data_IF_180670017478
#
_entry.id   IF_180670017478
#
_cell.length_a   1.000
_cell.length_b   1.000
_cell.length_c   1.000
_cell.angle_alpha   90.00
_cell.angle_beta   90.00
_cell.angle_gamma   90.00
#
_symmetry.space_group_name_H-M   'P 1'
#
loop_
_entity.id
_entity.type
_entity.pdbx_description
1 polymer ?
#
# COMPACT_ATOMS: atom_id res chain seq x y z
N UNK A 1 59.47 19.92 -5.52
CA UNK A 1 60.06 20.14 -6.94
C UNK A 1 59.14 19.72 -7.71
N UNK A 2 58.56 20.39 -9.28
CA UNK A 2 59.45 20.48 -10.52
C UNK A 2 59.82 18.68 -10.74
N UNK A 3 59.39 18.29 -12.09
CA UNK A 3 58.88 18.61 -13.25
C UNK A 3 58.33 16.95 -13.93
N UNK A 4 58.15 17.26 -15.11
CA UNK A 4 57.27 18.24 -16.04
C UNK A 4 56.20 17.15 -16.79
N UNK A 5 55.95 18.08 -18.26
CA UNK A 5 54.82 17.32 -19.25
C UNK A 5 55.39 16.77 -20.22
N UNK A 6 55.10 15.68 -20.98
CA UNK A 6 55.20 15.85 -22.43
C UNK A 6 53.46 15.15 -22.74
N UNK A 7 53.36 15.91 -24.16
CA UNK A 7 51.91 15.97 -25.13
C UNK A 7 52.40 15.56 -26.47
N UNK A 8 51.97 14.95 -27.27
CA UNK A 8 52.16 14.71 -29.01
C UNK A 8 50.78 14.87 -29.64
N UNK A 9 50.56 15.56 -30.28
CA UNK A 9 49.41 15.27 -31.31
C UNK A 9 49.98 14.75 -32.69
N UNK A 10 48.85 14.05 -33.13
CA UNK A 10 48.59 13.80 -34.82
C UNK A 10 47.88 12.43 -34.79
N UNK A 11 46.68 12.53 -35.79
CA UNK A 11 46.66 14.05 -36.89
C UNK A 11 45.45 13.65 -38.28
N UNK A 12 45.09 14.40 -38.80
CA UNK A 12 43.98 13.85 -39.65
C UNK A 12 43.98 13.79 -41.01
N UNK A 13 43.71 12.83 -41.97
CA UNK A 13 43.79 12.99 -43.12
C UNK A 13 42.08 12.42 -43.65
N UNK A 14 41.60 13.38 -44.54
CA UNK A 14 40.97 13.48 -45.31
C UNK A 14 40.86 13.01 -46.53
N UNK A 15 40.47 11.72 -47.30
CA UNK A 15 40.31 11.53 -48.88
C UNK A 15 38.06 11.32 -49.48
N UNK A 16 37.68 12.26 -50.21
CA UNK A 16 36.43 12.25 -50.51
C UNK A 16 37.36 11.30 -52.30
N UNK A 17 36.48 10.95 -52.28
CA UNK A 17 36.43 10.17 -53.89
C UNK A 17 34.69 10.05 -54.23
N UNK A 18 34.44 11.19 -55.53
CA UNK A 18 33.18 10.68 -55.88
C UNK A 18 33.02 10.00 -57.12
N UNK A 19 32.39 8.94 -57.23
CA UNK A 19 31.76 8.28 -58.64
C UNK A 19 30.37 7.84 -58.69
N UNK A 20 29.65 8.36 -60.21
CA UNK A 20 28.09 7.88 -60.16
C UNK A 20 28.11 6.98 -60.57
N UNK A 21 26.78 6.28 -60.88
CA UNK A 21 26.56 4.92 -61.44
C UNK A 21 24.85 4.92 -61.33
N UNK A 22 23.85 5.21 -62.41
CA UNK A 22 22.38 4.54 -61.97
C UNK A 22 22.72 4.34 -63.68
N UNK A 23 21.64 3.25 -64.12
CA UNK A 23 20.25 3.07 -63.25
C UNK A 23 20.22 0.80 -63.36
N UNK A 24 19.35 0.08 -62.76
CA UNK A 24 19.61 -1.38 -63.01
C UNK A 24 18.03 -1.41 -62.14
N UNK A 25 17.11 -2.04 -62.69
CA UNK A 25 15.58 -2.71 -63.21
C UNK A 25 15.20 -4.30 -62.60
N UNK A 26 13.96 -4.06 -62.00
CA UNK A 26 13.25 -4.93 -61.32
C UNK A 26 13.67 -6.13 -60.35
N UNK A 27 12.63 -6.95 -59.75
CA UNK A 27 12.49 -7.64 -58.71
C UNK A 27 12.43 -7.31 -57.26
N UNK A 28 11.39 -7.83 -56.95
CA UNK A 28 10.21 -8.59 -57.44
C UNK A 28 10.27 -9.14 -55.64
N UNK A 29 9.70 -9.46 -54.10
CA UNK A 29 8.89 -10.31 -53.96
C UNK A 29 9.48 -10.66 -52.30
N UNK A 30 8.57 -10.18 -51.52
CA UNK A 30 9.15 -10.36 -49.86
C UNK A 30 8.31 -8.69 -49.50
N UNK A 31 7.10 -9.31 -48.33
CA UNK A 31 6.65 -9.98 -47.93
C UNK A 31 5.81 -9.04 -46.78
N UNK A 32 4.77 -9.52 -46.24
CA UNK A 32 3.61 -9.11 -45.01
C UNK A 32 4.10 -8.64 -44.07
N UNK A 33 4.87 -7.11 -44.15
CA UNK A 33 4.81 -6.13 -42.72
C UNK A 33 3.47 -6.67 -42.00
N UNK A 34 3.57 -7.37 -41.23
CA UNK A 34 2.50 -7.36 -39.94
C UNK A 34 2.94 -6.44 -39.08
N UNK A 35 2.29 -4.90 -39.27
CA UNK A 35 2.46 -4.01 -38.22
C UNK A 35 2.08 -4.36 -37.03
N UNK A 36 2.76 -4.28 -35.88
CA UNK A 36 2.03 -4.48 -34.57
C UNK A 36 0.68 -4.16 -34.48
N UNK A 37 -0.73 -4.76 -34.11
CA UNK A 37 -1.49 -3.84 -34.08
C UNK A 37 -1.82 -2.70 -32.95
N UNK A 38 -1.79 -1.61 -33.47
CA UNK A 38 -2.36 -0.77 -32.64
C UNK A 38 -3.38 -1.13 -31.89
N UNK A 39 -3.64 -1.95 -30.95
CA UNK A 39 -4.93 -1.59 -30.16
C UNK A 39 -5.56 0.19 -30.30
N UNK A 40 -6.42 0.30 -31.80
CA UNK A 40 -7.18 1.71 -31.46
C UNK A 40 -8.04 1.57 -30.12
N UNK A 41 -7.34 2.04 -28.76
CA UNK A 41 -8.19 2.41 -27.93
C UNK A 41 -8.92 3.71 -28.12
N UNK A 42 -10.49 3.33 -28.40
CA UNK A 42 -11.27 4.51 -28.82
C UNK A 42 -11.53 5.25 -27.45
N UNK A 43 -10.78 5.09 -26.60
CA UNK A 43 -10.77 5.90 -25.39
C UNK A 43 -9.84 7.06 -25.39
N UNK A 44 -11.13 8.23 -24.71
CA UNK A 44 -10.49 9.53 -24.76
C UNK A 44 -9.12 9.74 -23.94
N UNK A 45 -7.83 10.04 -24.49
CA UNK A 45 -7.38 10.76 -23.33
C UNK A 45 -7.62 11.66 -22.66
N UNK A 46 -7.09 11.34 -21.20
CA UNK A 46 -7.68 11.85 -20.29
C UNK A 46 -6.55 12.53 -19.84
N UNK A 47 -6.90 14.04 -19.42
CA UNK A 47 -5.58 14.71 -19.05
C UNK A 47 -5.82 14.61 -17.31
N UNK A 48 -4.58 15.28 -17.00
CA UNK A 48 -4.76 15.33 -15.13
C UNK A 48 -5.49 16.61 -14.97
N UNK A 49 -6.59 16.48 -13.59
CA UNK A 49 -7.30 18.05 -13.33
C UNK A 49 -6.81 18.41 -11.87
N UNK A 50 -6.15 19.22 -12.08
CA UNK A 50 -6.02 19.71 -10.82
C UNK A 50 -6.98 20.43 -9.65
N UNK A 51 -6.92 20.17 -8.37
CA UNK A 51 -7.60 20.09 -7.33
C UNK A 51 -7.41 19.81 -5.72
N UNK A 52 -7.95 20.70 -4.68
CA UNK A 52 -8.01 20.39 -3.89
C UNK A 52 -8.07 19.39 -2.60
N UNK A 53 -8.94 18.58 -2.95
CA UNK A 53 -9.70 16.92 -2.79
C UNK A 53 -9.41 15.52 -3.12
N UNK A 54 -8.50 15.24 -2.63
CA UNK A 54 -8.14 13.81 -3.76
C UNK A 54 -9.89 13.01 -3.07
N UNK A 55 -10.04 11.68 -3.98
CA UNK A 55 -11.03 10.26 -3.90
C UNK A 55 -10.02 9.47 -4.55
N UNK A 56 -10.30 8.05 -3.22
CA UNK A 56 -9.85 6.83 -4.28
C UNK A 56 -10.79 6.50 -4.90
N UNK A 57 -10.28 5.65 -6.05
CA UNK A 57 -11.18 4.72 -6.50
C UNK A 57 -11.26 3.59 -6.44
N UNK A 58 -12.76 2.63 -6.33
CA UNK A 58 -12.94 1.46 -5.72
C UNK A 58 -11.71 0.31 -6.85
N UNK A 59 -11.37 -0.21 -5.95
CA UNK A 59 -10.77 -1.35 -6.45
C UNK A 59 -11.26 -2.66 -7.09
N UNK A 60 -12.57 -2.99 -8.40
CA UNK A 60 -14.08 -3.15 -8.00
C UNK A 60 -13.28 -4.87 -8.90
N UNK A 61 -12.36 -4.84 -9.12
CA UNK A 61 -11.67 -6.16 -9.72
C UNK A 61 -10.93 -6.87 -8.67
N UNK A 62 -10.42 -6.00 -7.88
CA UNK A 62 -9.50 -7.16 -6.49
C UNK A 62 -7.91 -7.45 -6.82
N UNK A 63 -7.30 -5.99 -7.75
CA UNK A 63 -6.14 -6.18 -7.34
C UNK A 63 -5.05 -6.20 -6.41
N UNK A 64 -5.44 -5.78 -5.19
CA UNK A 64 -4.66 -5.40 -4.25
C UNK A 64 -4.99 -6.71 -3.00
N UNK A 65 -4.33 -6.87 -2.33
CA UNK A 65 -4.39 -7.74 -1.16
C UNK A 65 -5.41 -7.23 -0.12
N UNK A 66 -5.88 -7.77 0.52
CA UNK A 66 -6.48 -7.25 1.71
C UNK A 66 -5.36 -6.78 3.24
N UNK A 67 -5.37 -6.00 3.28
CA UNK A 67 -4.71 -5.78 4.53
C UNK A 67 -4.91 -4.93 5.50
N UNK A 68 -6.30 -5.99 6.34
CA UNK A 68 -7.49 -5.66 7.37
C UNK A 68 -6.23 -5.44 8.48
N UNK A 69 -6.75 -4.50 9.32
CA UNK A 69 -6.21 -4.46 10.40
C UNK A 69 -6.58 -5.78 11.50
N UNK A 70 -5.70 -6.46 12.63
CA UNK A 70 -6.10 -7.47 12.42
C UNK A 70 -5.10 -7.53 14.21
N UNK A 71 -5.50 -8.32 15.86
CA UNK A 71 -5.02 -8.18 16.45
C UNK A 71 -3.71 -9.27 16.27
N UNK A 72 -2.92 -9.12 16.20
CA UNK A 72 -1.54 -10.45 16.61
C UNK A 72 -1.16 -10.35 18.22
N UNK A 73 -1.43 -11.63 18.37
CA UNK A 73 -1.13 -11.92 19.94
C UNK A 73 -0.42 -13.24 20.14
N UNK A 74 0.47 -12.63 21.19
CA UNK A 74 1.23 -14.13 21.68
C UNK A 74 0.59 -15.27 21.91
N UNK A 75 0.81 -16.48 21.32
CA UNK A 75 -0.03 -17.53 21.94
C UNK A 75 0.18 -18.32 23.28
N UNK A 76 1.30 -17.94 24.17
CA UNK A 76 1.25 -18.53 25.60
C UNK A 76 0.44 -17.13 26.25
N UNK A 77 0.14 -16.16 25.88
CA UNK A 77 -0.10 -14.83 26.64
C UNK A 77 -1.80 -14.69 26.35
N UNK A 78 -2.35 -15.51 25.45
CA UNK A 78 -3.63 -15.70 24.52
C UNK A 78 -4.78 -15.67 25.41
N UNK A 79 -5.58 -14.68 26.42
CA UNK A 79 -6.31 -15.19 26.98
C UNK A 79 -7.69 -14.43 26.39
N UNK A 80 -8.82 -15.50 26.83
CA UNK A 80 -10.29 -14.97 26.37
C UNK A 80 -10.94 -13.31 26.55
N UNK A 81 -10.41 -13.17 27.48
CA UNK A 81 -11.26 -11.58 27.51
C UNK A 81 -10.10 -10.25 26.82
N UNK A 82 -9.21 -11.01 27.01
CA UNK A 82 -7.91 -10.35 25.84
C UNK A 82 -8.58 -10.01 24.37
N UNK A 83 -8.48 -11.27 23.67
CA UNK A 83 -9.23 -11.37 22.79
C UNK A 83 -10.53 -10.31 22.66
N UNK A 84 -11.81 -10.84 23.39
CA UNK A 84 -12.93 -10.13 23.25
C UNK A 84 -12.53 -8.53 23.67
N UNK A 85 -11.39 -7.75 23.79
CA UNK A 85 -11.25 -6.32 24.18
C UNK A 85 -10.90 -5.93 22.97
N UNK A 86 -10.20 -6.54 22.38
CA UNK A 86 -9.27 -6.36 21.10
C UNK A 86 -10.16 -6.66 19.83
N UNK A 87 -11.02 -7.68 20.14
CA UNK A 87 -12.04 -7.32 18.63
C UNK A 87 -13.23 -6.85 18.38
N UNK A 88 -13.44 -6.09 19.92
CA UNK A 88 -14.21 -4.87 20.51
C UNK A 88 -13.98 -3.39 19.53
N UNK A 89 -12.72 -3.15 19.72
CA UNK A 89 -11.83 -2.27 19.21
C UNK A 89 -11.93 -2.74 17.14
N UNK A 90 -11.62 -3.88 16.92
CA UNK A 90 -12.03 -4.26 15.42
C UNK A 90 -13.31 -3.80 14.82
N UNK A 91 -14.20 -4.26 16.09
CA UNK A 91 -15.22 -4.01 15.51
C UNK A 91 -16.32 -2.92 15.36
N UNK A 92 -15.49 -1.86 16.14
CA UNK A 92 -15.62 -0.30 16.31
C UNK A 92 -14.17 0.35 15.13
N UNK A 93 -13.78 0.06 14.16
CA UNK A 93 -13.01 0.68 13.43
C UNK A 93 -13.37 -0.22 11.59
N UNK A 94 -13.58 1.06 11.30
CA UNK A 94 -13.28 1.06 9.53
C UNK A 94 -12.82 1.99 8.90
N UNK A 95 -12.31 2.00 7.50
CA UNK A 95 -11.48 2.67 7.14
C UNK A 95 -11.90 3.94 7.31
N UNK A 96 -12.99 4.35 6.85
CA UNK A 96 -13.09 6.02 7.25
C UNK A 96 -12.80 6.51 8.67
N UNK A 97 -13.05 5.61 9.48
CA UNK A 97 -12.42 6.16 10.57
C UNK A 97 -10.44 5.79 11.33
N UNK A 98 -10.37 5.04 10.21
CA UNK A 98 -9.32 4.90 10.55
C UNK A 98 -8.33 6.10 9.83
N UNK A 99 -9.12 6.57 8.36
CA UNK A 99 -8.39 7.73 8.08
C UNK A 99 -8.86 9.36 9.02
N UNK A 100 -9.87 9.32 9.57
CA UNK A 100 -10.34 10.06 10.41
C UNK A 100 -9.33 10.05 11.78
N UNK A 101 -8.78 8.78 12.66
CA UNK A 101 -7.63 8.66 13.38
C UNK A 101 -6.19 9.09 12.59
N UNK A 102 -6.20 9.10 11.65
CA UNK A 102 -4.51 9.55 10.71
C UNK A 102 -4.47 10.71 10.75
N UNK A 103 -6.14 11.58 10.41
CA UNK A 103 -5.91 13.06 9.86
C UNK A 103 -5.38 13.86 11.70
N UNK A 104 -6.36 13.30 12.36
CA UNK A 104 -5.79 13.55 14.22
C UNK A 104 -4.50 13.95 14.14
N UNK A 105 -3.85 13.03 14.13
CA UNK A 105 -2.19 12.43 14.29
C UNK A 105 -1.23 13.23 13.24
N UNK A 106 -1.72 13.09 11.95
CA UNK A 106 -0.91 13.56 11.09
C UNK A 106 -0.78 14.74 10.31
N UNK A 107 -2.33 15.65 10.81
CA UNK A 107 -2.40 16.90 9.91
C UNK A 107 -3.00 17.84 11.30
N UNK A 108 -3.62 17.21 12.06
CA UNK A 108 -4.31 18.48 13.52
C UNK A 108 -2.73 18.24 14.10
N UNK A 109 -1.75 17.29 13.99
CA UNK A 109 -1.24 17.16 15.20
C UNK A 109 -1.40 17.10 16.63
N UNK A 110 -1.81 16.26 16.71
CA UNK A 110 -2.77 15.70 18.43
C UNK A 110 -1.74 14.12 18.46
N UNK A 111 -1.22 13.55 19.75
CA UNK A 111 -0.70 12.69 19.94
C UNK A 111 -1.11 11.73 19.72
N UNK A 112 -0.97 10.13 19.20
CA UNK A 112 -1.32 9.01 19.21
C UNK A 112 -2.52 8.47 20.17
N UNK A 113 -1.82 8.73 21.62
CA UNK A 113 -2.55 8.88 23.00
C UNK A 113 -4.03 10.03 23.01
N UNK A 114 -3.76 11.13 22.50
CA UNK A 114 -4.95 11.86 22.29
C UNK A 114 -6.02 11.48 21.15
N UNK A 115 -5.44 10.96 20.13
CA UNK A 115 -6.86 10.42 19.08
C UNK A 115 -7.51 9.18 19.78
N UNK A 116 -6.38 8.37 20.41
CA UNK A 116 -6.95 6.75 20.51
C UNK A 116 -7.94 7.05 21.51
N UNK A 117 -7.87 8.10 22.83
CA UNK A 117 -8.72 8.51 23.72
C UNK A 117 -9.84 8.92 22.94
N UNK A 118 -9.63 10.01 22.44
CA UNK A 118 -10.63 10.42 22.01
C UNK A 118 -12.00 9.76 20.79
N UNK A 119 -10.99 9.21 20.26
CA UNK A 119 -12.07 8.11 18.91
C UNK A 119 -12.55 6.87 19.92
N UNK A 120 -11.64 6.57 21.08
CA UNK A 120 -12.36 4.97 22.11
C UNK A 120 -13.54 6.04 22.38
N UNK A 121 -13.92 7.22 23.49
CA UNK A 121 -14.80 7.56 24.25
C UNK A 121 -15.72 7.79 23.28
N UNK A 122 -15.28 8.39 22.13
CA UNK A 122 -16.62 8.68 20.49
C UNK A 122 -17.57 7.65 20.35
N UNK A 123 -16.40 6.51 19.46
CA UNK A 123 -16.99 5.28 19.13
C UNK A 123 -17.80 4.14 20.15
N UNK A 124 -17.60 4.96 21.77
CA UNK A 124 -19.03 4.40 22.43
C UNK A 124 -18.30 2.64 22.90
N UNK A 125 -17.11 2.40 22.78
CA UNK A 125 -16.66 0.73 22.71
C UNK A 125 -16.62 0.54 24.27
N UNK A 126 -17.97 -0.87 24.61
CA UNK A 126 -17.92 -1.45 25.95
C UNK A 126 -17.56 -2.56 25.95
N UNK A 127 -16.41 -2.69 26.89
CA UNK A 127 -16.14 -4.05 27.50
C UNK A 127 -16.35 -4.72 28.08
N UNK A 128 -17.34 -6.30 28.15
CA UNK A 128 -17.85 -6.35 28.89
C UNK A 128 -17.20 -7.81 29.61
N UNK A 129 -16.15 -7.84 29.16
CA UNK A 129 -15.54 -9.36 30.05
C UNK A 129 -13.95 -8.74 30.60
N UNK A 130 -14.00 -8.00 31.88
CA UNK A 130 -13.57 -7.33 32.90
C UNK A 130 -13.04 -8.68 33.54
N UNK A 131 -12.24 -9.92 33.43
CA UNK A 131 -11.89 -10.76 34.15
C UNK A 131 -10.33 -11.04 33.87
N UNK A 132 -9.59 -10.08 33.00
CA UNK A 132 -7.98 -9.73 32.77
C UNK A 132 -7.38 -9.18 33.57
N UNK A 133 -6.03 -9.82 33.64
CA UNK A 133 -5.17 -9.43 35.16
C UNK A 133 -3.95 -9.77 34.43
N UNK A 134 -2.94 -8.46 34.95
CA UNK A 134 -1.48 -8.82 35.10
C UNK A 134 -0.77 -7.88 33.70
N UNK A 135 0.44 -7.77 33.59
CA UNK A 135 0.81 -6.83 32.46
C UNK A 135 0.78 -7.51 31.14
N UNK A 136 0.54 -6.53 30.13
CA UNK A 136 0.66 -6.75 29.11
C UNK A 136 1.36 -5.90 28.36
N UNK A 137 2.15 -6.09 27.59
CA UNK A 137 2.70 -5.34 26.56
C UNK A 137 2.67 -5.17 25.35
N UNK A 138 2.14 -3.99 24.37
CA UNK A 138 1.59 -3.71 22.95
C UNK A 138 2.52 -2.91 22.43
N UNK A 139 2.91 -4.07 21.76
CA UNK A 139 4.18 -4.01 20.55
C UNK A 139 3.62 -2.62 19.18
N UNK A 140 4.17 -1.66 19.15
CA UNK A 140 3.78 -1.05 18.01
C UNK A 140 4.91 -0.88 16.48
N UNK A 141 4.59 -0.06 15.67
CA UNK A 141 5.58 -0.37 14.78
C UNK A 141 6.00 1.44 14.84
N UNK A 142 6.92 1.86 13.91
CA UNK A 142 7.36 3.04 13.98
C UNK A 142 6.70 3.65 13.08
N UNK A 143 5.44 4.31 12.85
CA UNK A 143 4.62 5.00 12.12
C UNK A 143 3.43 5.59 12.88
N UNK A 144 2.78 6.47 12.66
CA UNK A 144 1.41 7.30 13.49
C UNK A 144 0.54 6.26 13.60
N UNK A 145 -0.17 5.92 12.21
CA UNK A 145 -1.56 4.68 12.50
C UNK A 145 -1.28 3.40 13.55
N UNK A 146 0.20 2.89 13.47
CA UNK A 146 0.70 2.02 14.15
C UNK A 146 0.86 1.89 16.13
N UNK A 147 0.86 3.13 16.20
CA UNK A 147 1.10 3.48 17.36
C UNK A 147 -0.39 3.98 17.99
N UNK A 148 -1.00 4.96 17.57
CA UNK A 148 -2.62 5.02 17.85
C UNK A 148 -3.44 3.82 17.64
N UNK A 149 -3.51 2.79 16.77
CA UNK A 149 -4.23 1.16 17.06
C UNK A 149 -3.41 0.37 18.38
N UNK A 150 -2.29 0.69 18.60
CA UNK A 150 -1.62 0.09 19.88
C UNK A 150 -1.85 0.80 21.06
N UNK A 151 -2.29 2.57 21.52
CA UNK A 151 -2.90 2.93 22.56
C UNK A 151 -4.30 2.24 22.27
N UNK A 152 -5.35 2.38 20.95
CA UNK A 152 -6.82 1.84 21.02
C UNK A 152 -6.72 0.49 22.03
N UNK A 153 -5.99 -0.41 21.87
CA UNK A 153 -5.89 -1.79 22.23
C UNK A 153 -5.21 -1.71 23.96
N UNK A 154 -4.40 -0.24 23.99
CA UNK A 154 -4.45 -0.23 25.69
C UNK A 154 -5.44 0.14 26.23
N UNK A 155 -6.61 0.89 25.55
CA UNK A 155 -7.50 1.27 26.54
C UNK A 155 -8.33 0.31 26.25
N UNK A 156 -8.96 -0.78 25.47
CA UNK A 156 -9.78 -1.72 25.91
C UNK A 156 -8.86 -2.81 26.36
N UNK A 157 -7.36 -2.89 26.41
CA UNK A 157 -7.00 -3.70 27.52
C UNK A 157 -7.11 -3.60 29.27
N UNK A 158 -6.76 -1.90 29.64
CA UNK A 158 -7.27 -1.85 30.64
C UNK A 158 -8.50 -1.38 30.98
N UNK A 159 -9.91 -1.37 30.25
CA UNK A 159 -11.17 -1.79 30.45
C UNK A 159 -11.35 -3.41 30.59
N UNK A 160 -10.64 -4.26 29.89
CA UNK A 160 -10.82 -5.41 30.37
C UNK A 160 -10.39 -5.88 31.77
N UNK A 161 -9.50 -5.02 32.27
CA UNK A 161 -8.95 -5.31 33.53
C UNK A 161 -7.25 -5.31 33.79
N UNK A 162 -6.71 -5.79 32.67
CA UNK A 162 -5.28 -5.67 32.42
C UNK A 162 -4.38 -4.48 33.09
N UNK A 163 -3.10 -4.65 32.70
CA UNK A 163 -1.83 -3.56 33.31
C UNK A 163 -0.96 -2.95 31.94
N UNK A 164 -1.82 -2.54 30.52
CA UNK A 164 -0.93 -2.68 29.03
C UNK A 164 0.48 -1.37 29.37
N UNK A 165 1.35 -1.77 28.86
CA UNK A 165 2.11 -0.38 28.26
C UNK A 165 2.61 -0.67 26.81
N UNK A 166 2.06 0.37 25.96
CA UNK A 166 2.48 0.40 24.67
C UNK A 166 3.95 0.86 24.81
N UNK A 167 4.78 0.09 23.89
CA UNK A 167 6.04 0.32 23.51
C UNK A 167 6.29 -0.09 21.94
N UNK A 168 7.22 1.11 20.97
CA UNK A 168 7.48 1.29 19.78
C UNK A 168 8.83 0.29 19.88
N UNK A 169 8.86 -0.73 19.07
CA UNK A 169 9.81 -1.50 18.90
C UNK A 169 10.52 -1.24 17.39
N UNK A 170 10.14 -1.22 16.69
CA UNK A 170 10.87 -0.80 15.16
C UNK A 170 9.74 -0.68 13.91
N UNK A 171 10.74 -2.08 13.13
CA UNK A 171 9.79 -2.57 12.24
C UNK A 171 9.73 -4.21 12.31
N UNK A 172 8.80 -4.74 11.57
CA UNK A 172 7.91 -6.09 11.66
C UNK A 172 9.49 -7.18 12.07
N UNK A 173 10.53 -7.10 11.31
CA UNK A 173 11.71 -7.94 11.31
C UNK A 173 11.96 -7.89 13.12
N UNK A 174 11.74 -6.75 13.41
CA UNK A 174 12.74 -6.54 15.09
C UNK A 174 10.91 -6.86 15.47
N UNK A 175 9.98 -6.77 15.57
CA UNK A 175 8.77 -6.70 16.62
C UNK A 175 8.18 -8.11 16.48
N UNK A 176 7.93 -8.99 15.68
CA UNK A 176 8.00 -10.22 15.13
C UNK A 176 8.57 -11.04 16.22
N UNK A 177 9.54 -11.20 16.13
CA UNK A 177 10.06 -12.19 17.14
C UNK A 177 10.57 -11.98 18.69
N UNK A 178 9.86 -11.19 18.73
CA UNK A 178 9.66 -10.24 19.48
C UNK A 178 8.39 -10.79 20.45
N UNK A 179 7.29 -10.22 19.91
CA UNK A 179 5.83 -11.27 20.31
C UNK A 179 6.02 -12.70 19.79
N UNK A 180 6.16 -13.62 19.19
CA UNK A 180 6.52 -14.57 19.25
C UNK A 180 7.58 -15.58 20.64
N UNK A 181 8.38 -14.59 20.96
CA UNK A 181 9.03 -14.75 22.12
C UNK A 181 8.48 -14.48 23.65
N UNK A 182 7.61 -13.90 23.17
CA UNK A 182 6.60 -13.40 24.29
C UNK A 182 7.27 -12.05 24.66
N UNK A 183 8.18 -10.99 24.73
CA UNK A 183 8.71 -10.17 24.77
C UNK A 183 7.61 -8.85 24.93
N UNK A 184 6.74 -8.98 23.87
CA UNK A 184 5.36 -8.76 23.73
C UNK A 184 4.61 -9.27 23.74
N UNK A 185 3.34 -9.25 24.26
CA UNK A 185 1.83 -9.18 24.04
C UNK A 185 1.47 -9.65 23.34
N UNK A 186 1.05 -8.03 22.66
CA UNK A 186 0.09 -8.13 21.18
C UNK A 186 0.33 -7.09 20.19
N UNK A 187 0.61 -6.85 19.26
CA UNK A 187 0.79 -5.90 18.28
C UNK A 187 -0.75 -5.88 17.31
N UNK A 188 -0.84 -4.52 16.85
CA UNK A 188 -1.71 -4.28 16.13
C UNK A 188 -0.72 -4.49 14.26
N UNK A 189 -1.46 -5.56 13.69
CA UNK A 189 -1.22 -6.06 12.54
C UNK A 189 -1.70 -5.81 11.42
N UNK A 190 -1.12 -6.58 9.85
CA UNK A 190 -2.03 -6.10 8.67
C UNK A 190 -2.48 -7.38 8.29
N UNK A 191 -3.43 -8.11 7.62
CA UNK A 191 -3.59 -9.61 7.05
C UNK A 191 -2.64 -9.89 5.92
N UNK A 192 -2.90 -8.82 5.05
CA UNK A 192 -2.18 -9.88 4.28
C UNK A 192 -0.49 -9.19 4.21
N UNK A 193 0.19 -8.38 4.17
CA UNK A 193 1.19 -7.95 4.75
C UNK A 193 1.86 -9.49 5.50
N UNK A 194 1.24 -9.43 6.87
CA UNK A 194 2.07 -10.51 7.93
C UNK A 194 1.45 -11.73 7.02
N UNK A 195 0.54 -12.22 6.88
CA UNK A 195 0.82 -13.17 5.86
C UNK A 195 1.78 -13.75 5.12
N UNK A 196 2.08 -12.95 4.20
CA UNK A 196 3.48 -13.50 3.33
C UNK A 196 4.14 -13.01 4.36
N UNK A 197 4.78 -12.66 5.28
CA UNK A 197 5.61 -12.44 6.47
C UNK A 197 5.94 -13.68 6.63
N UNK A 198 5.14 -14.06 7.12
CA UNK A 198 4.90 -15.59 8.13
C UNK A 198 4.62 -16.90 6.73
N UNK A 199 4.23 -16.53 5.86
CA UNK A 199 4.69 -17.59 4.45
C UNK A 199 6.26 -17.50 4.21
N UNK A 200 6.95 -16.62 4.33
CA UNK A 200 8.21 -16.60 3.84
C UNK A 200 9.12 -17.02 5.28
N UNK A 201 8.47 -17.18 6.60
CA UNK A 201 9.67 -17.36 7.86
C UNK A 201 9.23 -18.99 7.59
N UNK A 202 8.00 -19.60 7.65
CA UNK A 202 7.52 -20.82 7.41
C UNK A 202 7.42 -21.57 6.30
N UNK A 203 7.91 -21.18 5.39
CA UNK A 203 7.63 -22.01 4.21
C UNK A 203 8.70 -21.68 3.24
N UNK A 204 10.00 -20.26 3.72
CA UNK A 204 10.63 -20.39 2.80
C UNK A 204 10.93 -18.79 2.31
N UNK A 205 11.84 -18.52 1.67
CA UNK A 205 12.45 -17.15 1.23
C UNK A 205 11.74 -16.79 -0.06
N UNK A 206 11.25 -18.24 -1.10
CA UNK A 206 10.94 -17.83 -1.70
C UNK A 206 9.00 -18.25 -2.47
N UNK A 207 8.61 -18.19 -1.11
CA UNK A 207 7.31 -18.71 -0.69
C UNK A 207 6.21 -17.70 -1.50
N UNK A 208 6.32 -16.53 -1.49
CA UNK A 208 5.58 -15.66 -1.44
C UNK A 208 5.24 -15.62 -2.76
N UNK A 209 6.62 -15.73 -4.13
CA UNK A 209 6.80 -15.53 -5.24
C UNK A 209 6.12 -16.92 -6.07
N UNK A 210 6.45 -18.06 -5.48
CA UNK A 210 5.45 -19.41 -5.82
C UNK A 210 4.33 -20.13 -5.34
N UNK A 211 3.79 -19.23 -4.18
CA UNK A 211 2.68 -20.11 -3.62
C UNK A 211 1.97 -18.66 -2.62
N UNK A 212 1.98 -17.38 -3.28
CA UNK A 212 1.24 -16.34 -1.97
C UNK A 212 0.32 -16.86 -1.81
N UNK A 213 -0.30 -16.62 -0.53
CA UNK A 213 -1.49 -17.21 0.83
C UNK A 213 -1.84 -15.65 1.11
N UNK A 214 -1.69 -14.65 0.65
CA UNK A 214 -2.31 -13.41 0.99
C UNK A 214 -3.57 -13.13 -0.68
N UNK A 215 -4.92 -12.96 -0.92
CA UNK A 215 -5.44 -12.49 -1.49
C UNK A 215 -6.26 -11.43 -1.29
N UNK A 216 -7.19 -11.00 -2.23
CA UNK A 216 -8.34 -9.62 -2.46
C UNK A 216 -9.45 -10.55 -0.92
N UNK A 217 -9.07 -11.84 -1.19
CA UNK A 217 -10.19 -12.57 -0.14
C UNK A 217 -10.13 -12.25 1.29
N UNK A 218 -10.44 -11.74 1.99
CA UNK A 218 -10.40 -11.09 3.57
C UNK A 218 -10.35 -12.74 4.41
N UNK A 219 -11.75 -13.36 4.13
CA UNK A 219 -12.04 -14.80 5.14
C UNK A 219 -11.01 -16.36 4.44
N UNK A 220 -10.14 -16.15 3.36
CA UNK A 220 -9.10 -16.74 2.97
C UNK A 220 -8.02 -16.55 3.34
N UNK A 221 -7.69 -15.40 3.00
CA UNK A 221 -6.44 -14.82 3.93
C UNK A 221 -6.20 -14.95 5.35
N UNK A 222 -7.48 -14.30 6.12
CA UNK A 222 -7.17 -15.27 7.52
C UNK A 222 -7.22 -16.23 7.75
N UNK A 223 -7.84 -17.45 7.48
CA UNK A 223 -7.68 -18.91 7.18
C UNK A 223 -6.22 -18.91 7.43
N UNK A 224 -5.79 -18.64 6.28
CA UNK A 224 -4.71 -18.99 6.05
C UNK A 224 -3.39 -18.00 7.03
N UNK A 225 -3.61 -17.17 7.44
CA UNK A 225 -3.06 -16.13 8.40
C UNK A 225 -2.99 -17.22 9.60
N UNK A 226 -4.22 -17.33 10.30
CA UNK A 226 -4.35 -18.32 11.46
C UNK A 226 -3.48 -19.51 11.23
N UNK A 227 -3.51 -19.99 10.38
CA UNK A 227 -2.40 -21.68 9.94
C UNK A 227 -1.61 -21.03 10.41
N UNK A 228 -0.85 -20.41 9.53
CA UNK A 228 0.77 -19.96 9.40
C UNK A 228 1.28 -18.71 11.12
N UNK A 229 0.12 -18.29 11.89
CA UNK A 229 -0.22 -17.79 13.23
C UNK A 229 0.43 -19.89 14.29
N UNK A 230 -0.37 -21.00 13.71
CA UNK A 230 -0.19 -21.80 15.29
C UNK A 230 1.44 -21.93 14.61
N UNK A 231 2.17 -22.24 13.34
CA UNK A 231 3.45 -22.38 13.25
C UNK A 231 4.15 -21.41 13.50
N UNK A 232 3.73 -20.56 13.85
CA UNK A 232 4.51 -19.21 14.74
C UNK A 232 4.65 -18.67 16.06
N UNK A 233 3.76 -19.65 16.81
CA UNK A 233 3.57 -19.34 17.99
C UNK A 233 2.15 -18.13 18.38
N UNK A 234 1.36 -17.90 17.33
CA UNK A 234 0.71 -17.10 17.45
C UNK A 234 -1.00 -16.95 17.27
N UNK A 235 -1.37 -16.15 17.83
CA UNK A 235 -3.32 -16.28 18.14
C UNK A 235 -4.02 -14.89 16.93
N UNK A 236 -4.45 -14.58 16.73
CA UNK A 236 -5.18 -13.25 16.00
C UNK A 236 -6.93 -13.40 16.47
N UNK A 237 -7.00 -12.16 16.93
CA UNK A 237 -8.46 -11.57 17.11
C UNK A 237 -9.32 -11.92 15.59
N UNK A 238 -10.58 -11.47 15.50
CA UNK A 238 -10.94 -10.72 14.24
C UNK A 238 -10.48 -9.37 13.79
N UNK A 239 -10.52 -9.50 12.22
CA UNK A 239 -10.20 -8.61 11.86
C UNK A 239 -11.16 -7.59 12.16
N UNK A 240 -10.62 -6.46 11.87
CA UNK A 240 -11.75 -5.04 11.37
C UNK A 240 -11.63 -4.66 10.34
N UNK A 241 -12.95 -4.22 9.92
CA UNK A 241 -13.29 -3.58 8.90
C UNK A 241 -12.48 -2.69 8.30
N UNK A 242 -11.39 -2.08 9.01
CA UNK A 242 -10.45 -0.97 8.01
C UNK A 242 -9.33 -2.00 7.65
N UNK A 243 -8.27 -1.05 6.44
CA UNK A 243 -7.31 -1.71 6.10
C UNK A 243 -6.39 -0.45 5.55
N UNK A 244 -5.46 -0.87 5.97
CA UNK A 244 -3.80 -0.22 5.25
C UNK A 244 -3.43 -0.56 4.39
N UNK A 245 -3.95 -0.80 2.84
CA UNK A 245 -3.36 -1.20 1.47
C UNK A 245 -3.09 -0.30 0.58
N UNK A 246 -2.00 -0.71 -0.41
CA UNK A 246 -2.15 0.56 -1.53
C UNK A 246 -3.40 0.50 -2.16
N UNK A 247 -3.72 1.92 -2.61
CA UNK A 247 -5.08 2.66 -2.94
C UNK A 247 -4.73 3.60 -4.70
N UNK A 248 -5.71 3.65 -5.29
CA UNK A 248 -5.10 4.76 -6.28
C UNK A 248 -6.16 6.06 -6.15
N UNK A 249 -6.07 7.14 -6.34
CA UNK A 249 -6.77 8.26 -5.95
C UNK A 249 -6.27 8.61 -7.69
N UNK A 250 -7.55 9.70 -7.68
CA UNK A 250 -7.36 10.69 -8.78
C UNK A 250 -8.21 12.14 -7.46
N UNK A 251 -7.90 13.66 -8.01
CA UNK A 251 -8.77 14.30 -7.92
C UNK A 251 -10.35 14.39 -7.95
N UNK A 252 -10.82 14.96 -6.93
CA UNK A 252 -12.41 15.16 -6.57
C UNK A 252 -12.94 15.59 -8.01
N UNK A 253 -12.14 16.49 -8.58
CA UNK A 253 -12.59 17.22 -9.95
C UNK A 253 -12.02 16.34 -11.00
N UNK A 254 -11.11 15.44 -11.17
CA UNK A 254 -11.20 14.43 -12.18
C UNK A 254 -12.11 13.58 -12.27
N UNK A 255 -12.51 12.78 -11.03
CA UNK A 255 -13.32 11.72 -10.80
C UNK A 255 -14.88 12.64 -11.18
N UNK A 256 -15.50 13.70 -10.75
CA UNK A 256 -16.78 14.35 -11.49
C UNK A 256 -16.58 14.96 -13.02
N UNK A 257 -15.62 15.40 -13.54
CA UNK A 257 -15.68 15.83 -14.74
C UNK A 257 -15.78 14.57 -15.90
N UNK A 258 -15.04 13.21 -15.40
CA UNK A 258 -15.00 12.44 -15.85
C UNK A 258 -16.14 11.14 -15.50
N UNK A 259 -16.59 11.12 -14.72
CA UNK A 259 -18.05 10.15 -13.91
C UNK A 259 -17.44 9.13 -13.40
N UNK A 260 -16.09 9.00 -13.24
CA UNK A 260 -15.77 7.49 -12.71
C UNK A 260 -15.32 7.66 -11.16
N UNK A 261 -15.81 6.23 -10.74
CA UNK A 261 -16.06 5.92 -9.25
C UNK A 261 -15.22 4.85 -8.73
N UNK A 262 -14.78 3.83 -10.15
CA UNK A 262 -13.93 2.91 -9.49
C UNK A 262 -12.82 2.88 -10.78
N UNK A 263 -11.86 1.68 -10.65
CA UNK A 263 -11.02 1.39 -11.61
C UNK A 263 -11.10 1.36 -12.57
N UNK A 264 -12.45 0.25 -13.01
CA UNK A 264 -13.22 -0.54 -14.39
C UNK A 264 -13.33 0.89 -15.03
N UNK A 265 -14.26 1.66 -14.58
CA UNK A 265 -15.25 2.69 -14.86
C UNK A 265 -13.92 4.08 -15.49
N UNK A 266 -12.76 3.75 -14.71
CA UNK A 266 -11.92 4.69 -15.34
C UNK A 266 -11.15 4.30 -16.75
N UNK A 267 -10.80 2.85 -16.44
CA UNK A 267 -10.52 2.06 -17.71
C UNK A 267 -11.15 2.20 -19.34
N UNK A 268 -12.69 2.26 -18.68
CA UNK A 268 -13.39 2.46 -20.33
C UNK A 268 -14.01 3.65 -20.34
N UNK A 269 -13.33 4.82 -19.69
CA UNK A 269 -13.44 6.17 -19.80
C UNK A 269 -12.29 6.78 -20.36
N UNK A 270 -11.24 6.48 -19.90
CA UNK A 270 -10.01 7.04 -19.87
C UNK A 270 -8.62 6.16 -19.99
N UNK A 271 -8.37 6.73 -21.50
CA UNK A 271 -6.70 6.29 -21.64
C UNK A 271 -5.74 7.34 -21.35
N UNK A 272 -4.43 7.31 -22.47
CA UNK A 272 -3.01 7.80 -22.50
C UNK A 272 -3.23 8.36 -20.74
N UNK A 273 -3.58 7.81 -19.72
CA UNK A 273 -3.30 8.69 -18.13
C UNK A 273 -1.78 8.98 -18.08
N UNK A 274 -1.63 9.59 -17.32
CA UNK A 274 -0.22 9.83 -16.36
C UNK A 274 -0.40 9.50 -14.77
N UNK A 275 0.42 8.17 -14.98
CA UNK A 275 0.21 7.78 -13.36
C UNK A 275 1.75 8.50 -12.46
N UNK A 276 1.23 8.65 -11.51
CA UNK A 276 2.56 8.65 -10.11
C UNK A 276 2.28 7.81 -9.20
N UNK A 277 3.95 7.25 -8.63
CA UNK A 277 3.85 5.97 -7.91
C UNK A 277 5.39 5.97 -7.48
N UNK A 278 5.48 5.04 -6.40
CA UNK A 278 7.00 5.01 -6.55
C UNK A 278 7.85 4.16 -7.77
N UNK A 279 8.97 4.30 -7.17
CA UNK A 279 10.19 3.87 -8.99
C UNK A 279 9.84 3.09 -8.89
N UNK A 280 9.71 1.95 -8.37
CA UNK A 280 9.38 0.16 -8.59
C UNK A 280 7.92 0.18 -9.38
N UNK A 281 7.25 1.23 -9.05
CA UNK A 281 5.71 0.76 -9.27
C UNK A 281 6.01 0.24 -10.99
N UNK A 282 6.26 0.50 -12.53
CA UNK A 282 5.93 -0.15 -13.29
C UNK A 282 7.06 -1.66 -13.39
N UNK A 283 7.40 -2.49 -12.48
CA UNK A 283 8.18 -3.96 -12.13
C UNK A 283 7.05 -4.06 -10.95
N UNK A 284 6.04 -3.86 -10.63
CA UNK A 284 5.30 -4.44 -9.57
C UNK A 284 3.90 -4.93 -9.89
N UNK A 285 3.81 -6.56 -10.12
CA UNK A 285 2.33 -6.55 -10.05
C UNK A 285 1.20 -6.10 -9.66
N UNK A 286 0.93 -5.71 -8.27
CA UNK A 286 0.29 -4.65 -7.85
C UNK A 286 0.25 -3.16 -8.23
N UNK A 287 0.72 -2.83 -9.10
CA UNK A 287 1.12 -1.29 -9.67
C UNK A 287 0.84 -0.93 -11.14
N UNK A 288 1.38 -0.76 -11.44
CA UNK A 288 1.14 -0.39 -12.96
C UNK A 288 0.89 -1.85 -13.69
N UNK A 289 1.81 -2.76 -14.12
CA UNK A 289 1.86 -3.80 -14.72
C UNK A 289 -0.06 -4.66 -14.25
N UNK A 290 -0.81 -4.72 -13.37
CA UNK A 290 -1.69 -4.88 -12.79
C UNK A 290 -2.66 -4.29 -12.95
N UNK A 291 -2.35 -2.61 -12.92
CA UNK A 291 -3.35 -1.37 -13.68
C UNK A 291 -4.02 -1.62 -14.71
N UNK A 292 -2.47 -2.35 -15.83
CA UNK A 292 -2.81 -2.32 -17.03
C UNK A 292 -3.57 -4.17 -17.40
N UNK A 293 -2.91 -5.12 -17.24
CA UNK A 293 -3.42 -6.63 -17.18
C UNK A 293 -4.62 -6.41 -16.67
N UNK A 294 -5.33 -6.04 -15.10
CA UNK A 294 -6.79 -6.54 -14.34
C UNK A 294 -7.38 -5.67 -15.62
N UNK A 295 -7.62 -4.53 -15.38
CA UNK A 295 -8.43 -3.15 -15.61
C UNK A 295 -8.29 -3.02 -17.21
N UNK A 296 -6.78 -2.80 -17.60
CA UNK A 296 -6.89 -2.49 -19.13
C UNK A 296 -6.77 -0.75 -19.23
N UNK A 297 -6.35 -0.58 -18.07
CA UNK A 297 -6.03 0.80 -17.97
C UNK A 297 -4.05 1.57 -19.15
N UNK A 298 -4.46 2.58 -19.80
CA UNK A 298 -3.56 2.67 -20.78
C UNK A 298 -2.54 4.14 -20.27
N UNK A 299 -1.34 4.15 -20.03
CA UNK A 299 -0.28 4.63 -19.31
C UNK A 299 0.13 5.48 -20.51
N UNK A 300 0.37 6.81 -21.02
CA UNK A 300 1.15 7.77 -21.91
C UNK A 300 2.59 7.68 -21.12
N UNK A 301 2.55 8.17 -19.84
CA UNK A 301 3.66 9.13 -18.38
C UNK A 301 3.55 8.28 -17.32
N UNK A 302 4.70 7.26 -16.64
CA UNK A 302 4.80 7.86 -15.34
C UNK A 302 5.78 8.40 -14.90
N UNK A 303 5.31 8.76 -13.41
CA UNK A 303 6.21 10.07 -12.81
C UNK A 303 6.87 9.32 -11.51
N UNK A 304 7.52 8.91 -11.35
CA UNK A 304 8.31 8.83 -9.90
C UNK A 304 8.59 9.62 -9.20
N UNK A 305 7.67 8.87 -7.89
CA UNK A 305 7.65 9.65 -6.82
C UNK A 305 7.62 9.05 -5.26
N UNK A 306 7.07 9.65 -4.54
CA UNK A 306 7.19 8.40 -3.29
C UNK A 306 6.15 7.91 -3.21
N UNK A 307 5.68 6.16 -2.39
CA UNK A 307 4.80 5.72 -2.42
C UNK A 307 3.88 6.70 -1.38
N UNK A 308 2.42 6.88 -1.47
CA UNK A 308 1.67 7.60 -1.27
C UNK A 308 2.20 8.71 -0.56
N UNK A 309 2.90 9.04 -0.71
CA UNK A 309 3.68 10.81 0.30
C UNK A 309 3.30 11.85 -0.10
N UNK A 310 3.80 12.98 0.30
CA UNK A 310 3.25 14.31 0.09
C UNK A 310 3.65 15.04 -1.64
N UNK A 311 4.62 14.12 -1.93
CA UNK A 311 5.21 14.26 -3.57
C UNK A 311 4.28 13.75 -4.46
N UNK A 312 3.30 12.80 -4.35
CA UNK A 312 2.21 12.18 -5.16
C UNK A 312 1.07 13.15 -4.48
N UNK A 313 0.51 13.20 -3.31
CA UNK A 313 -0.18 14.12 -3.08
C UNK A 313 -0.30 15.74 -4.13
N UNK A 314 1.31 15.96 -4.04
CA UNK A 314 1.65 17.11 -4.79
C UNK A 314 1.01 17.02 -6.09
N UNK A 315 1.40 15.88 -6.73
CA UNK A 315 1.18 15.60 -7.98
C UNK A 315 0.18 15.82 -8.21
N UNK A 316 -0.65 14.71 -7.72
CA UNK A 316 -2.21 14.76 -8.21
C UNK A 316 -2.86 15.78 -7.42
N UNK A 317 -2.90 17.02 -6.94
CA UNK A 317 -3.58 18.41 -6.18
C UNK A 317 -2.77 19.74 -7.74
N UNK A 318 -1.95 19.40 -8.09
CA UNK A 318 -1.14 20.09 -8.93
C UNK A 318 -2.15 19.34 -10.52
N UNK A 319 -2.03 18.61 -10.53
CA UNK A 319 -2.90 18.35 -11.77
C UNK A 319 -1.37 17.80 -12.84
N UNK A 320 -0.10 17.21 -11.99
CA UNK A 320 0.57 16.76 -12.77
C UNK A 320 0.84 15.36 -13.14
N UNK A 321 -0.22 14.47 -12.55
CA UNK A 321 -0.53 13.69 -12.94
C UNK A 321 -1.86 13.20 -12.60
N UNK A 322 -2.47 12.51 -13.65
CA UNK A 322 -4.37 11.80 -13.05
C UNK A 322 -4.37 10.89 -11.66
N UNK A 323 -3.42 9.92 -12.10
CA UNK A 323 -3.72 8.60 -11.21
C UNK A 323 -2.60 8.59 -10.57
N UNK A 324 -2.66 8.22 -8.89
CA UNK A 324 -1.76 8.56 -8.14
C UNK A 324 -1.71 7.35 -6.82
N UNK A 325 -0.60 6.48 -6.66
CA UNK A 325 -0.98 5.27 -5.72
C UNK A 325 -0.60 6.10 -4.44
N UNK A 326 -1.57 5.94 -3.53
CA UNK A 326 -1.73 6.41 -1.68
C UNK A 326 -2.15 4.98 -1.41
N UNK A 327 -2.04 5.33 0.13
CA UNK A 327 -2.85 4.36 1.18
C UNK A 327 -4.33 4.52 1.38
N UNK A 328 -4.62 3.32 1.83
CA UNK A 328 -6.37 3.68 1.89
C UNK A 328 -6.34 4.16 3.03
N UNK A 329 -5.76 4.32 4.12
CA UNK A 329 -6.42 4.90 5.75
C UNK A 329 -5.73 6.49 5.26
N UNK A 330 -5.26 6.99 4.07
CA UNK A 330 -4.22 7.94 4.21
C UNK A 330 -5.17 9.37 4.68
N UNK A 331 -4.74 10.16 5.49
CA UNK A 331 -5.22 11.41 6.49
C UNK A 331 -5.90 12.26 5.52
N UNK A 332 -5.11 12.61 4.21
CA UNK A 332 -5.49 13.46 3.18
C UNK A 332 -6.95 12.91 2.42
N UNK A 333 -7.44 11.52 2.44
CA UNK A 333 -8.52 11.30 2.50
C UNK A 333 -9.87 11.48 3.31
N UNK A 334 -9.62 11.87 4.39
CA UNK A 334 -10.54 12.76 5.37
C UNK A 334 -11.64 13.55 4.22
N UNK A 335 -12.70 13.33 4.58
CA UNK A 335 -13.94 14.56 3.91
C UNK A 335 -14.19 15.73 4.63
N UNK A 336 -14.53 16.63 4.72
CA UNK A 336 -15.09 18.07 5.43
C UNK A 336 -16.96 17.85 6.28
#
# INVERSE_FOLDING_TARGET
>A
MRRSLTAVLGGLAVLALAACGEPGSAGGGGGSTSDPAATDSDVQACAPIAGDQLVVLEDDQQLQTVDNVIPAINAEAAEPAMIAALDAVSASLDTDQLIELNQAVDIERNTSTQAAAEFYETAGIEITDTSGSGPVVVGVANFSESITLGELYALALTDAGYDPEVRTIGNRETYLPALQSGELTVVPEYVGTLTEFLNKSVNGPDATAENPMASADLDATVENLRSLGEEAGLVFGEPSDAADQNAYAVTQAFAEEHGVSTLSELAETCGDLVLGGPVECPDRPFCQPGLEETYGLDFAEFVSLDAGGPLTKQALTAGDIALGMVFSSDAVLATD
#
